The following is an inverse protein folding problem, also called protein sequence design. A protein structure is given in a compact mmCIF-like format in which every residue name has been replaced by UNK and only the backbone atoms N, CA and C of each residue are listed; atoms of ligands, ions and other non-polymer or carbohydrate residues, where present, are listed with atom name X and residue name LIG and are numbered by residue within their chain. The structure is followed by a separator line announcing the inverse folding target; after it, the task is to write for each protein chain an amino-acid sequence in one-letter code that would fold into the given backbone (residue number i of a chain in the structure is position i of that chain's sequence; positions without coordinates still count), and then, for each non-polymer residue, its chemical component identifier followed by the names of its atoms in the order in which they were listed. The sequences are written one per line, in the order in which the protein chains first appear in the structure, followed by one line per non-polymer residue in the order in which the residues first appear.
data_IF_635324973419
#
_entry.id   IF_635324973419
#
_cell.length_a   1.000
_cell.length_b   1.000
_cell.length_c   1.000
_cell.angle_alpha   90.00
_cell.angle_beta   90.00
_cell.angle_gamma   90.00
#
_symmetry.space_group_name_H-M   'P 1'
#
loop_
_entity.id
_entity.type
_entity.pdbx_description
1 polymer ?
#
# COMPACT_ATOMS: atom_id res chain seq x y z
N UNK A 1 -0.77 2.63 -25.43
CA UNK A 1 -2.33 2.76 -26.13
C UNK A 1 -1.81 3.90 -27.04
N UNK A 2 -2.29 3.13 -28.22
CA UNK A 2 -2.52 4.41 -29.73
C UNK A 2 -3.96 4.18 -29.85
N UNK A 3 -4.47 5.20 -28.95
CA UNK A 3 -5.87 5.28 -29.61
C UNK A 3 -6.10 6.35 -30.51
N UNK A 4 -6.80 6.02 -31.61
CA UNK A 4 -7.34 7.05 -32.81
C UNK A 4 -7.68 8.11 -31.80
N UNK A 5 -6.75 9.69 -32.39
CA UNK A 5 -7.43 10.95 -31.83
C UNK A 5 -8.69 11.16 -32.09
N UNK A 6 -9.65 11.11 -30.99
CA UNK A 6 -10.55 11.51 -30.39
C UNK A 6 -11.42 12.19 -31.16
N UNK A 7 -12.62 12.56 -32.16
CA UNK A 7 -13.30 13.46 -33.00
C UNK A 7 -14.20 13.86 -32.05
N UNK A 8 -14.24 14.96 -31.59
CA UNK A 8 -14.78 15.87 -30.83
C UNK A 8 -16.42 16.15 -31.33
N UNK A 9 -16.99 16.45 -30.68
CA UNK A 9 -18.75 17.21 -31.35
C UNK A 9 -17.81 18.63 -31.65
N UNK A 10 -17.24 19.44 -31.12
CA UNK A 10 -16.82 20.58 -32.03
C UNK A 10 -16.24 20.77 -33.43
N UNK A 11 -16.22 19.57 -34.06
CA UNK A 11 -15.34 19.26 -35.33
C UNK A 11 -16.73 18.85 -36.71
N UNK A 12 -18.03 18.86 -35.63
CA UNK A 12 -19.22 18.85 -36.48
C UNK A 12 -20.35 19.88 -36.54
N UNK A 13 -19.76 21.10 -35.56
CA UNK A 13 -20.44 22.79 -35.26
C UNK A 13 -20.09 23.38 -36.69
N UNK A 14 -21.20 24.33 -36.43
CA UNK A 14 -21.36 25.39 -37.73
C UNK A 14 -20.35 26.28 -36.53
N UNK A 15 -19.66 27.00 -37.08
CA UNK A 15 -19.06 28.38 -36.13
C UNK A 15 -20.55 29.66 -36.11
N UNK A 16 -20.87 29.42 -35.17
CA UNK A 16 -21.90 30.38 -34.33
C UNK A 16 -23.75 30.21 -34.13
N UNK A 17 -23.13 28.73 -34.79
CA UNK A 17 -24.56 27.56 -34.36
C UNK A 17 -24.17 26.93 -32.90
N UNK A 18 -24.84 27.43 -31.25
CA UNK A 18 -24.57 26.85 -30.64
C UNK A 18 -25.75 26.37 -29.88
N UNK A 19 -26.75 26.52 -30.32
CA UNK A 19 -27.94 25.85 -29.69
C UNK A 19 -28.03 24.00 -29.42
N UNK A 20 -28.91 24.11 -28.45
CA UNK A 20 -28.47 22.60 -27.78
C UNK A 20 -29.15 21.32 -29.08
N UNK A 21 -30.02 21.53 -29.52
CA UNK A 21 -30.08 20.36 -30.45
C UNK A 21 -29.21 20.15 -31.97
N UNK A 22 -27.91 21.60 -31.96
CA UNK A 22 -26.95 21.18 -32.44
C UNK A 22 -25.59 20.88 -32.37
N UNK A 23 -25.85 20.82 -30.40
CA UNK A 23 -24.90 20.03 -29.68
C UNK A 23 -25.08 19.00 -29.60
N UNK A 24 -26.42 18.25 -29.16
CA UNK A 24 -26.76 16.85 -29.48
C UNK A 24 -26.55 16.46 -30.53
N UNK A 25 -26.85 16.96 -32.27
CA UNK A 25 -26.50 16.58 -33.44
C UNK A 25 -24.95 15.75 -33.44
N UNK A 26 -23.82 16.86 -33.52
CA UNK A 26 -22.75 16.87 -33.13
C UNK A 26 -22.17 15.30 -32.17
N UNK A 27 -22.68 15.55 -31.30
CA UNK A 27 -22.22 14.64 -29.68
C UNK A 27 -22.68 13.29 -30.59
N UNK A 28 -23.69 13.12 -31.49
CA UNK A 28 -24.30 11.54 -31.84
C UNK A 28 -23.16 11.69 -32.93
N UNK A 29 -23.04 12.50 -33.99
CA UNK A 29 -22.13 12.12 -34.82
C UNK A 29 -20.88 11.84 -34.48
N UNK A 30 -20.15 12.48 -33.76
CA UNK A 30 -18.83 12.19 -33.00
C UNK A 30 -18.62 10.96 -32.19
N UNK A 31 -19.72 10.65 -31.55
CA UNK A 31 -19.66 9.36 -31.05
C UNK A 31 -19.56 8.49 -32.51
N UNK A 32 -20.86 8.39 -33.66
CA UNK A 32 -20.86 7.04 -34.16
C UNK A 32 -19.37 7.60 -35.02
N UNK A 33 -18.76 7.79 -35.18
CA UNK A 33 -17.44 8.21 -35.86
C UNK A 33 -16.19 7.41 -34.80
N UNK A 34 -16.28 7.86 -33.78
CA UNK A 34 -15.34 7.21 -32.66
C UNK A 34 -15.42 6.37 -32.65
N UNK A 35 -16.50 5.21 -32.69
CA UNK A 35 -17.64 3.92 -32.30
C UNK A 35 -16.78 3.18 -33.99
N UNK A 36 -16.67 3.76 -34.90
CA UNK A 36 -16.07 3.12 -36.33
C UNK A 36 -14.87 3.13 -36.17
N UNK A 37 -14.10 4.38 -35.74
CA UNK A 37 -12.69 4.32 -35.56
C UNK A 37 -12.13 3.02 -34.74
N UNK A 38 -12.70 3.47 -33.57
CA UNK A 38 -12.28 1.83 -32.32
C UNK A 38 -12.26 0.48 -33.11
N UNK A 39 -13.55 0.42 -34.31
CA UNK A 39 -14.33 -0.77 -34.49
C UNK A 39 -13.21 -1.24 -35.90
N UNK A 40 -12.49 0.04 -36.16
CA UNK A 40 -11.30 -0.25 -37.11
C UNK A 40 -10.19 -0.36 -36.79
N UNK A 41 -9.97 -0.10 -35.33
CA UNK A 41 -8.86 -0.08 -34.67
C UNK A 41 -8.12 -1.41 -35.00
N UNK A 42 -6.84 -1.68 -35.21
CA UNK A 42 -5.74 -3.77 -34.76
C UNK A 42 -5.81 -3.70 -33.41
N UNK A 43 -5.83 -4.70 -33.29
CA UNK A 43 -5.89 -5.04 -31.34
C UNK A 43 -4.11 -4.57 -31.07
N UNK A 44 -3.32 -4.16 -31.84
CA UNK A 44 -2.37 -4.15 -31.94
C UNK A 44 -1.99 -2.54 -31.13
N UNK A 45 -2.80 -1.66 -31.83
CA UNK A 45 -2.90 -0.53 -31.24
C UNK A 45 -3.72 -0.54 -29.92
N UNK A 46 -4.45 -0.83 -29.57
CA UNK A 46 -5.17 -1.07 -28.55
C UNK A 46 -4.33 -1.78 -27.25
N UNK A 47 -3.67 -2.38 -27.62
CA UNK A 47 -2.78 -3.19 -26.70
C UNK A 47 -1.40 -2.07 -26.25
N UNK A 48 -1.08 -2.65 -25.05
CA UNK A 48 0.25 -1.59 -24.83
C UNK A 48 1.55 -3.06 -24.98
N UNK A 49 2.41 -1.99 -25.43
CA UNK A 49 3.63 -2.87 -25.70
C UNK A 49 4.84 -2.31 -24.81
N UNK A 50 5.70 -3.01 -24.65
CA UNK A 50 7.36 -2.40 -23.98
C UNK A 50 8.88 -2.61 -25.00
N UNK A 51 9.60 -2.12 -25.01
CA UNK A 51 11.11 -2.36 -25.57
C UNK A 51 12.09 -2.88 -24.43
N UNK A 52 12.51 -4.08 -24.68
CA UNK A 52 13.78 -4.68 -24.33
C UNK A 52 15.23 -4.28 -24.98
N UNK A 53 16.34 -3.69 -23.89
CA UNK A 53 17.24 -3.24 -24.72
C UNK A 53 18.42 -3.72 -23.98
N UNK A 54 19.32 -4.92 -24.55
CA UNK A 54 19.84 -5.64 -23.99
C UNK A 54 21.77 -4.65 -23.78
N UNK A 55 22.65 -5.47 -23.50
CA UNK A 55 23.73 -4.51 -23.25
C UNK A 55 24.89 -5.82 -22.82
N UNK A 56 25.97 -5.60 -24.02
CA UNK A 56 26.94 -6.08 -24.11
C UNK A 56 27.76 -5.50 -24.17
N UNK A 57 28.93 -5.61 -23.35
CA UNK A 57 30.17 -4.78 -23.24
C UNK A 57 29.96 -3.16 -23.00
N UNK A 58 28.74 -2.66 -22.05
CA UNK A 58 28.59 -1.72 -21.94
C UNK A 58 27.93 -1.16 -23.38
N UNK A 59 27.74 -1.95 -24.78
CA UNK A 59 27.18 -1.27 -25.63
C UNK A 59 25.72 -1.86 -25.91
N UNK A 60 24.56 -0.95 -25.88
CA UNK A 60 23.36 -1.16 -26.39
C UNK A 60 23.38 -1.91 -27.69
N UNK A 61 22.27 -3.10 -27.39
CA UNK A 61 21.97 -3.12 -28.63
C UNK A 61 20.22 -2.53 -29.25
N UNK A 62 20.22 -3.21 -30.56
CA UNK A 62 18.80 -2.47 -30.87
C UNK A 62 17.64 -2.35 -30.14
N UNK A 63 16.52 -1.69 -29.28
CA UNK A 63 15.74 -2.29 -28.63
C UNK A 63 14.61 -2.99 -29.34
N UNK A 64 14.40 -4.00 -28.86
CA UNK A 64 13.62 -4.85 -29.31
C UNK A 64 12.03 -4.54 -28.81
N UNK A 65 11.00 -4.48 -29.64
CA UNK A 65 9.52 -3.80 -29.19
C UNK A 65 8.88 -5.07 -28.91
N UNK A 66 8.01 -5.32 -27.78
CA UNK A 66 7.52 -6.84 -27.63
C UNK A 66 6.33 -6.20 -27.28
N UNK A 67 5.10 -7.24 -27.59
CA UNK A 67 3.67 -6.89 -26.94
C UNK A 67 4.15 -7.15 -25.71
N UNK A 68 3.39 -5.93 -25.15
CA UNK A 68 3.09 -6.00 -23.25
C UNK A 68 2.32 -7.54 -22.33
N UNK A 69 1.38 -7.91 -23.12
CA UNK A 69 0.35 -8.80 -22.81
C UNK A 69 -0.24 -9.13 -23.98
N UNK A 70 -0.51 -10.84 -24.19
CA UNK A 70 -1.39 -11.54 -25.63
C UNK A 70 -2.64 -11.74 -24.86
N UNK A 71 -3.71 -11.60 -25.66
CA UNK A 71 -4.97 -10.64 -26.00
C UNK A 71 -5.79 -12.00 -25.04
N UNK A 72 -4.93 -13.41 -25.17
CA UNK A 72 -5.68 -14.19 -24.15
C UNK A 72 -5.76 -13.93 -22.77
N UNK A 73 -4.90 -13.38 -22.23
CA UNK A 73 -3.97 -13.44 -21.20
C UNK A 73 -4.52 -11.80 -20.23
N UNK A 74 -5.48 -11.56 -20.82
CA UNK A 74 -6.15 -10.04 -20.61
C UNK A 74 -7.71 -10.87 -20.25
N UNK A 75 -8.31 -10.43 -18.91
CA UNK A 75 -9.34 -11.03 -17.84
C UNK A 75 -9.68 -9.78 -18.05
N UNK A 76 -11.30 -10.14 -18.10
CA UNK A 76 -12.39 -8.69 -17.65
C UNK A 76 -13.32 -9.62 -16.69
N UNK A 77 -13.04 -9.15 -15.61
CA UNK A 77 -13.64 -9.16 -14.24
C UNK A 77 -15.38 -8.74 -13.92
N UNK A 78 -15.54 -9.90 -13.23
CA UNK A 78 -17.03 -10.14 -12.91
C UNK A 78 -17.41 -8.88 -12.40
N UNK A 79 -16.36 -8.14 -11.02
CA UNK A 79 -16.41 -6.72 -10.94
C UNK A 79 -14.73 -6.17 -10.48
N UNK A 80 -15.35 -5.00 -10.83
CA UNK A 80 -13.98 -4.07 -10.99
C UNK A 80 -14.16 -2.66 -10.99
N UNK A 81 -13.08 -1.69 -10.37
CA UNK A 81 -13.23 -0.62 -10.88
C UNK A 81 -12.75 0.26 -12.07
N UNK A 82 -13.02 1.43 -12.75
CA UNK A 82 -12.50 1.76 -13.35
C UNK A 82 -12.18 1.31 -14.92
N UNK A 83 -11.69 1.69 -16.02
CA UNK A 83 -11.31 1.59 -17.20
C UNK A 83 -9.99 0.99 -17.81
N UNK A 84 -9.04 0.87 -16.80
CA UNK A 84 -7.84 0.74 -16.84
C UNK A 84 -7.57 -0.74 -17.41
N UNK A 85 -6.21 -0.82 -18.32
CA UNK A 85 -5.84 -1.73 -17.94
C UNK A 85 -4.79 -2.50 -17.43
N UNK A 86 -4.75 -2.95 -16.39
CA UNK A 86 -3.63 -3.50 -15.23
C UNK A 86 -2.99 -4.41 -15.70
N UNK A 87 -1.40 -4.93 -15.63
CA UNK A 87 -0.83 -5.57 -16.19
C UNK A 87 0.16 -6.01 -15.24
N UNK A 88 0.38 -7.31 -14.82
CA UNK A 88 1.02 -8.14 -13.78
C UNK A 88 2.44 -8.73 -14.94
N UNK A 89 3.59 -8.33 -14.63
CA UNK A 89 4.75 -8.52 -15.36
C UNK A 89 5.54 -9.68 -14.21
N UNK A 90 6.16 -11.08 -15.48
CA UNK A 90 7.60 -11.24 -14.22
C UNK A 90 8.44 -10.98 -14.92
N UNK A 91 9.67 -10.79 -14.47
CA UNK A 91 10.73 -10.56 -15.15
C UNK A 91 11.75 -11.92 -14.37
N UNK A 92 11.93 -13.07 -15.25
CA UNK A 92 12.67 -13.40 -15.07
C UNK A 92 14.03 -13.59 -15.35
N UNK A 93 15.26 -12.90 -14.18
CA UNK A 93 16.36 -12.38 -14.40
C UNK A 93 17.65 -13.47 -14.23
N UNK A 94 17.22 -15.03 -14.27
CA UNK A 94 18.13 -16.05 -13.96
C UNK A 94 19.22 -16.42 -15.00
N UNK A 95 18.16 -16.00 -16.69
CA UNK A 95 19.11 -15.79 -17.81
C UNK A 95 19.92 -14.57 -18.10
N UNK A 96 20.66 -14.50 -19.23
CA UNK A 96 21.49 -13.40 -19.83
C UNK A 96 20.13 -12.21 -20.74
N UNK A 97 19.17 -12.94 -21.22
CA UNK A 97 18.35 -12.52 -21.92
C UNK A 97 16.81 -12.57 -21.34
N UNK A 98 16.80 -11.57 -19.94
CA UNK A 98 15.31 -11.85 -19.17
C UNK A 98 13.81 -12.34 -20.26
N UNK A 99 13.42 -13.48 -19.55
CA UNK A 99 12.21 -14.16 -20.37
C UNK A 99 11.21 -12.88 -19.35
N UNK A 100 10.08 -12.85 -20.19
CA UNK A 100 9.06 -11.49 -19.32
C UNK A 100 7.67 -12.12 -19.79
N UNK A 101 6.83 -12.31 -18.96
CA UNK A 101 5.39 -12.91 -19.10
C UNK A 101 4.78 -11.93 -18.35
N UNK A 102 3.48 -11.87 -18.42
CA UNK A 102 2.51 -11.34 -18.27
C UNK A 102 0.74 -11.56 -18.45
N UNK A 103 0.09 -11.04 -17.40
CA UNK A 103 -0.92 -11.23 -17.24
C UNK A 103 -1.57 -10.15 -17.02
N UNK A 104 -2.84 -9.47 -18.12
CA UNK A 104 -3.46 -8.17 -17.72
C UNK A 104 -5.40 -8.33 -17.47
N UNK A 105 -5.63 -7.76 -16.09
CA UNK A 105 -6.96 -7.22 -16.10
C UNK A 105 -7.92 -6.06 -16.34
N UNK A 106 -8.82 -5.39 -17.21
CA UNK A 106 -9.44 -4.48 -17.17
C UNK A 106 -10.19 -4.14 -15.69
N UNK A 107 -9.29 -3.44 -14.57
CA UNK A 107 -9.62 -2.66 -14.06
C UNK A 107 -8.44 -1.86 -13.48
N UNK A 108 -8.89 -0.74 -12.86
CA UNK A 108 -8.19 0.20 -12.49
C UNK A 108 -7.40 -0.31 -10.64
N UNK A 109 -6.24 -0.07 -10.42
CA UNK A 109 -5.96 -0.47 -9.44
C UNK A 109 -4.97 0.70 -8.52
N UNK A 110 -5.12 0.19 -7.21
CA UNK A 110 -4.14 1.39 -6.51
C UNK A 110 -3.62 0.96 -5.21
N UNK A 111 -3.61 0.01 -4.64
CA UNK A 111 -3.17 -0.63 -3.23
C UNK A 111 -2.51 -1.78 -4.13
N UNK A 112 -1.75 -2.08 -3.51
CA UNK A 112 -1.02 -4.00 -4.01
C UNK A 112 -0.71 -4.56 -2.73
N UNK A 113 -1.05 -5.48 -2.43
CA UNK A 113 -0.45 -6.49 -1.76
C UNK A 113 -0.06 -7.46 -2.21
N UNK A 114 1.11 -8.65 -1.96
CA UNK A 114 1.49 -9.71 -2.57
C UNK A 114 1.85 -10.65 -1.06
N UNK A 115 1.57 -11.91 -1.40
CA UNK A 115 2.52 -12.96 -0.25
C UNK A 115 3.21 -13.87 -1.16
N UNK A 116 3.63 -14.79 -0.66
CA UNK A 116 4.39 -15.97 -1.53
C UNK A 116 3.85 -16.59 -2.47
N UNK A 117 3.02 -16.39 -2.54
CA UNK A 117 1.79 -17.42 -3.64
C UNK A 117 0.54 -16.77 -4.71
N UNK A 118 0.84 -15.28 -3.68
CA UNK A 118 -0.75 -14.92 -4.58
C UNK A 118 -0.23 -13.24 -4.43
N UNK A 119 -0.71 -12.16 -5.71
CA UNK A 119 -0.47 -11.06 -6.26
C UNK A 119 -1.78 -10.94 -5.69
N UNK A 120 -2.31 -9.35 -4.78
CA UNK A 120 -3.70 -8.60 -5.28
C UNK A 120 -3.50 -7.09 -5.51
N UNK A 121 -4.50 -7.17 -6.20
CA UNK A 121 -5.04 -5.83 -6.74
C UNK A 121 -5.90 -5.44 -6.21
N UNK A 122 -5.79 -3.72 -5.13
CA UNK A 122 -7.14 -3.82 -4.60
C UNK A 122 -7.33 -1.99 -5.18
N UNK A 123 -8.58 -1.69 -5.54
CA UNK A 123 -9.10 -0.25 -5.86
C UNK A 123 -10.45 0.11 -5.16
N UNK A 124 -10.35 1.33 -4.06
CA UNK A 124 -11.65 1.73 -3.49
C UNK A 124 -11.91 2.23 -5.09
N UNK A 125 -13.16 2.29 -4.47
CA UNK A 125 -14.66 3.30 -5.26
C UNK A 125 -14.06 4.50 -5.58
N UNK A 126 -14.13 5.24 -7.17
CA UNK A 126 -13.94 6.40 -7.39
C UNK A 126 -14.87 6.66 -8.15
N UNK A 127 -15.46 8.02 -8.77
CA UNK A 127 -16.71 8.13 -9.47
C UNK A 127 -17.17 7.15 -10.61
N UNK A 128 -16.22 6.32 -11.23
CA UNK A 128 -16.69 5.11 -11.79
C UNK A 128 -16.46 3.40 -12.10
N UNK A 129 -17.15 3.20 -11.17
CA UNK A 129 -17.96 1.62 -11.13
C UNK A 129 -18.23 1.09 -12.40
N UNK A 130 -17.71 0.25 -12.68
CA UNK A 130 -18.00 -0.14 -14.26
C UNK A 130 -18.77 -1.70 -13.58
N UNK A 131 -20.41 -1.47 -13.42
CA UNK A 131 -21.06 -2.61 -13.88
C UNK A 131 -20.59 -3.05 -15.19
N UNK A 132 -20.34 -4.86 -15.24
CA UNK A 132 -19.67 -5.20 -16.41
C UNK A 132 -19.98 -4.62 -17.46
N UNK A 133 -19.44 -4.45 -18.55
CA UNK A 133 -18.68 -3.61 -19.37
C UNK A 133 -20.44 -3.26 -20.07
N UNK A 134 -20.99 -4.72 -20.22
CA UNK A 134 -22.30 -4.92 -21.42
C UNK A 134 -23.12 -4.07 -20.57
N UNK A 135 -23.70 -3.70 -19.42
CA UNK A 135 -24.82 -3.19 -18.79
C UNK A 135 -24.75 -1.95 -18.03
N UNK A 136 -23.38 -0.99 -18.02
CA UNK A 136 -23.32 0.45 -17.53
C UNK A 136 -24.42 1.25 -18.27
N UNK A 137 -25.30 1.34 -17.15
CA UNK A 137 -26.08 2.75 -16.72
C UNK A 137 -25.16 3.61 -15.51
N UNK A 138 -25.34 4.70 -15.68
CA UNK A 138 -24.70 5.96 -15.05
C UNK A 138 -25.02 4.99 -14.07
N UNK A 139 -23.57 5.42 -13.27
CA UNK A 139 -22.94 4.94 -11.24
C UNK A 139 -23.62 5.72 -11.02
N UNK A 140 -24.18 5.12 -9.64
CA UNK A 140 -25.22 6.27 -8.57
C UNK A 140 -24.10 7.06 -8.01
N UNK A 141 -25.42 8.68 -7.62
CA UNK A 141 -24.32 9.98 -7.57
C UNK A 141 -23.85 9.97 -6.78
N UNK A 142 -23.72 8.67 -5.68
CA UNK A 142 -23.00 8.63 -4.25
C UNK A 142 -22.79 6.92 -4.13
N UNK A 143 -22.01 5.91 -4.72
CA UNK A 143 -22.09 4.56 -4.33
C UNK A 143 -21.11 4.54 -2.79
N UNK A 144 -22.12 3.76 -2.18
CA UNK A 144 -21.80 3.51 -0.93
C UNK A 144 -20.16 2.84 -0.77
N UNK A 145 -18.88 3.48 0.05
CA UNK A 145 -17.93 3.06 0.10
C UNK A 145 -17.39 1.12 -0.59
N UNK A 146 -16.73 1.11 -1.56
CA UNK A 146 -16.40 -0.21 -1.46
C UNK A 146 -15.09 -0.48 -2.30
N UNK A 147 -14.82 -1.62 -2.07
CA UNK A 147 -12.88 -2.20 -2.67
C UNK A 147 -13.37 -2.97 -3.44
N UNK A 148 -12.85 -2.92 -4.91
CA UNK A 148 -12.41 -4.29 -6.07
C UNK A 148 -11.32 -4.71 -5.66
N UNK A 149 -11.25 -5.93 -5.81
CA UNK A 149 -9.95 -6.91 -5.12
C UNK A 149 -9.48 -7.82 -6.56
N UNK A 150 -8.54 -8.14 -6.91
CA UNK A 150 -8.25 -9.33 -8.05
C UNK A 150 -7.21 -9.89 -7.77
N UNK A 151 -7.17 -10.87 -7.64
CA UNK A 151 -6.15 -11.57 -7.19
C UNK A 151 -5.59 -12.88 -8.55
N UNK A 152 -4.00 -12.71 -8.57
CA UNK A 152 -3.10 -13.18 -9.72
C UNK A 152 -1.81 -14.23 -8.40
N UNK A 153 -2.43 -15.85 -8.98
CA UNK A 153 -1.20 -16.63 -8.71
C UNK A 153 0.06 -16.40 -9.15
N UNK A 154 1.21 -16.52 -8.34
CA UNK A 154 2.26 -16.11 -8.43
C UNK A 154 3.68 -17.30 -8.12
N UNK A 155 3.29 -17.88 -7.38
CA UNK A 155 4.11 -19.15 -7.38
C UNK A 155 3.11 -20.27 -7.93
N UNK A 156 4.50 -21.56 -8.57
CA UNK A 156 3.91 -22.59 -9.11
C UNK A 156 3.72 -22.18 -10.28
N UNK A 157 3.34 -21.24 -10.90
CA UNK A 157 3.24 -20.77 -12.52
C UNK A 157 4.66 -20.52 -13.65
N UNK A 158 5.28 -21.71 -13.14
CA UNK A 158 6.41 -21.38 -14.10
C UNK A 158 7.28 -20.17 -14.56
N UNK A 159 7.01 -19.34 -13.93
CA UNK A 159 7.45 -17.56 -13.78
C UNK A 159 5.93 -17.04 -14.72
N UNK A 160 4.85 -17.54 -14.88
CA UNK A 160 3.78 -16.79 -15.46
C UNK A 160 2.65 -15.92 -14.56
N UNK A 161 2.15 -14.99 -14.25
CA UNK A 161 1.02 -14.69 -13.16
C UNK A 161 0.12 -14.82 -13.75
N UNK A 162 -0.85 -15.54 -13.20
CA UNK A 162 -2.04 -15.98 -13.35
C UNK A 162 -3.08 -15.59 -12.97
N UNK A 163 -3.84 -14.74 -13.58
CA UNK A 163 -5.39 -14.35 -13.14
C UNK A 163 -6.00 -15.43 -12.58
N UNK A 164 -6.75 -14.91 -11.34
CA UNK A 164 -7.61 -16.40 -10.76
C UNK A 164 -8.96 -15.50 -10.18
N UNK A 165 -8.77 -14.27 -9.99
CA UNK A 165 -10.42 -14.04 -9.85
C UNK A 165 -10.50 -12.84 -9.11
N UNK A 166 -11.82 -12.08 -9.50
CA UNK A 166 -12.25 -10.81 -8.74
C UNK A 166 -12.77 -11.09 -7.07
N UNK A 167 -13.41 -9.99 -6.44
CA UNK A 167 -14.61 -9.82 -5.47
C UNK A 167 -14.46 -8.34 -5.36
N UNK A 168 -15.19 -8.11 -4.54
CA UNK A 168 -15.79 -6.93 -3.72
C UNK A 168 -16.29 -7.20 -2.22
N UNK A 169 -15.44 -5.98 -1.46
CA UNK A 169 -15.80 -5.74 -0.23
C UNK A 169 -16.19 -4.78 0.06
N UNK A 170 -17.02 -4.45 1.19
CA UNK A 170 -17.60 -3.15 1.37
C UNK A 170 -16.66 -2.26 2.45
N UNK A 171 -16.66 -0.77 2.29
CA UNK A 171 -15.68 0.22 2.69
C UNK A 171 -14.30 0.45 1.93
N UNK A 172 -13.55 1.64 2.79
CA UNK A 172 -12.24 1.98 1.78
C UNK A 172 -11.41 0.99 2.55
N UNK A 173 -10.73 0.77 1.79
CA UNK A 173 -9.16 -0.22 2.28
C UNK A 173 -7.85 1.19 2.24
N UNK A 174 -7.97 1.02 3.70
CA UNK A 174 -6.41 1.88 4.21
C UNK A 174 -4.91 1.73 3.16
N UNK A 175 -4.77 0.83 3.63
CA UNK A 175 -3.21 1.11 3.08
C UNK A 175 -2.76 -1.05 2.90
N UNK A 176 -1.81 -0.89 2.04
CA UNK A 176 -1.61 -2.87 1.79
C UNK A 176 -1.43 -3.46 2.91
N UNK A 177 -1.23 -3.24 4.06
CA UNK A 177 -1.21 -3.89 5.82
C UNK A 177 -2.69 -4.07 5.95
N UNK A 178 -3.09 -3.63 5.58
CA UNK A 178 -5.08 -4.01 5.49
C UNK A 178 -5.24 -5.00 5.06
N UNK A 179 -4.42 -5.75 4.03
CA UNK A 179 -4.29 -6.82 3.45
C UNK A 179 -3.51 -8.27 4.13
N UNK A 180 -4.03 -9.46 3.76
CA UNK A 180 -3.05 -10.42 4.32
C UNK A 180 -3.68 -11.71 3.95
N UNK A 181 -2.80 -12.30 3.52
CA UNK A 181 -2.96 -14.09 3.16
C UNK A 181 -2.86 -15.30 3.66
N UNK A 182 -3.52 -15.73 4.37
CA UNK A 182 -2.75 -16.94 4.96
C UNK A 182 -3.62 -18.71 4.42
N UNK A 183 -3.25 -19.77 4.47
CA UNK A 183 -3.77 -21.09 3.70
C UNK A 183 -4.82 -20.48 2.75
N UNK A 184 -4.93 -19.70 1.46
CA UNK A 184 -5.50 -19.50 0.57
C UNK A 184 -6.68 -18.55 1.10
N UNK A 185 -6.93 -17.87 1.96
CA UNK A 185 -7.47 -17.10 2.67
C UNK A 185 -7.12 -15.37 2.35
N UNK A 186 -7.70 -14.48 1.81
CA UNK A 186 -7.52 -13.19 1.80
C UNK A 186 -7.54 -12.38 2.97
N UNK A 187 -7.34 -11.82 3.86
CA UNK A 187 -8.12 -10.79 5.02
C UNK A 187 -8.15 -9.76 4.74
N UNK A 188 -9.11 -8.86 4.96
CA UNK A 188 -9.12 -7.46 4.35
C UNK A 188 -9.92 -6.80 5.32
N UNK A 189 -9.01 -5.37 5.87
CA UNK A 189 -9.98 -4.43 7.25
C UNK A 189 -10.34 -3.14 6.25
N UNK A 190 -11.78 -2.87 6.45
CA UNK A 190 -11.85 -1.62 5.60
C UNK A 190 -12.81 -0.74 6.71
N UNK A 191 -13.26 0.27 6.11
CA UNK A 191 -13.85 1.31 7.18
C UNK A 191 -15.32 1.82 6.56
N UNK A 192 -16.01 1.55 6.20
CA UNK A 192 -17.13 2.02 6.06
C UNK A 192 -17.63 3.74 6.39
N UNK A 193 -19.10 4.29 5.90
CA UNK A 193 -19.07 5.60 6.11
C UNK A 193 -18.75 6.38 5.64
N UNK A 194 -19.00 7.92 6.01
CA UNK A 194 -18.16 9.05 5.53
C UNK A 194 -17.02 9.60 5.93
N UNK A 195 -16.26 10.84 5.68
CA UNK A 195 -15.11 10.94 6.22
C UNK A 195 -15.43 11.48 7.48
N UNK A 196 -16.45 11.91 7.98
CA UNK A 196 -16.43 12.30 9.66
C UNK A 196 -17.82 11.96 9.83
N UNK A 197 -17.85 11.79 11.52
CA UNK A 197 -19.45 11.74 12.01
C UNK A 197 -19.81 10.18 12.26
N UNK A 198 -21.23 10.18 12.58
CA UNK A 198 -21.90 9.14 12.93
C UNK A 198 -22.17 8.35 11.72
N UNK A 199 -21.96 7.11 11.88
CA UNK A 199 -22.45 5.81 10.40
C UNK A 199 -20.84 5.10 10.31
N UNK A 200 -19.58 5.89 10.73
CA UNK A 200 -18.24 5.23 10.51
C UNK A 200 -18.25 4.00 11.21
N UNK A 201 -17.64 2.82 10.89
CA UNK A 201 -17.30 1.53 11.44
C UNK A 201 -16.84 0.39 10.52
N UNK A 202 -15.60 0.31 11.65
CA UNK A 202 -14.58 -0.88 10.22
C UNK A 202 -15.12 -2.19 10.69
N UNK A 203 -14.54 -3.03 9.87
CA UNK A 203 -14.60 -4.67 9.51
C UNK A 203 -13.54 -5.11 9.13
N UNK A 204 -13.77 -6.49 9.14
CA UNK A 204 -12.71 -7.39 8.70
C UNK A 204 -13.62 -8.45 7.66
N UNK A 205 -13.06 -9.06 6.46
CA UNK A 205 -13.99 -9.75 5.50
C UNK A 205 -13.12 -10.65 5.38
N UNK A 206 -13.22 -11.92 5.00
CA UNK A 206 -12.06 -12.83 4.89
C UNK A 206 -12.73 -13.69 3.40
N UNK A 207 -12.17 -13.73 2.78
CA UNK A 207 -12.59 -13.92 0.94
C UNK A 207 -11.80 -15.72 1.22
N UNK A 208 -12.37 -16.51 0.45
CA UNK A 208 -11.84 -17.34 -0.22
C UNK A 208 -11.85 -17.33 -2.12
N UNK A 209 -10.98 -17.91 -2.95
CA UNK A 209 -11.27 -18.44 -3.81
C UNK A 209 -12.48 -19.43 -4.28
N UNK A 210 -13.34 -19.07 -5.31
CA UNK A 210 -14.11 -20.29 -5.80
C UNK A 210 -14.20 -19.84 -7.09
N UNK A 211 -14.03 -20.60 -8.06
CA UNK A 211 -14.12 -20.77 -9.38
C UNK A 211 -14.17 -19.13 -10.21
N UNK A 212 -13.08 -18.71 -9.94
CA UNK A 212 -12.82 -17.59 -10.27
C UNK A 212 -13.30 -16.27 -9.68
N UNK A 213 -14.00 -16.42 -8.80
CA UNK A 213 -14.30 -15.08 -7.92
C UNK A 213 -13.66 -15.05 -6.68
N UNK A 214 -13.98 -14.13 -5.79
CA UNK A 214 -13.29 -13.88 -4.14
C UNK A 214 -14.24 -13.86 -3.27
N UNK A 215 -15.03 -15.30 -2.71
CA UNK A 215 -16.34 -14.96 -2.31
C UNK A 215 -15.90 -14.89 -0.47
N UNK A 216 -16.89 -14.01 0.01
CA UNK A 216 -16.69 -14.15 1.38
C UNK A 216 -17.26 -15.23 2.13
N UNK A 217 -16.06 -15.50 2.96
CA UNK A 217 -16.19 -17.30 4.04
C UNK A 217 -16.42 -16.56 5.07
N UNK A 218 -16.00 -15.67 5.66
CA UNK A 218 -16.27 -14.75 7.32
C UNK A 218 -15.90 -13.40 7.66
N UNK A 219 -16.61 -12.60 8.41
CA UNK A 219 -16.78 -11.64 8.57
C UNK A 219 -16.74 -10.98 10.14
N UNK A 220 -16.03 -9.82 10.54
CA UNK A 220 -16.35 -9.35 11.74
C UNK A 220 -17.23 -8.04 11.24
N UNK A 221 -18.09 -7.41 11.83
CA UNK A 221 -18.64 -6.13 11.08
C UNK A 221 -18.91 -5.63 12.81
N UNK A 222 -18.55 -3.96 12.49
CA UNK A 222 -18.91 -3.29 13.76
C UNK A 222 -17.82 -2.72 14.47
N UNK A 223 -16.76 -2.92 14.36
CA UNK A 223 -15.56 -2.88 15.01
C UNK A 223 -15.07 -1.11 15.69
N UNK A 224 -15.31 -0.76 16.28
CA UNK A 224 -14.80 0.68 16.80
C UNK A 224 -15.98 1.88 16.24
N UNK A 225 -16.92 1.53 16.16
CA UNK A 225 -17.72 2.71 15.69
C UNK A 225 -17.94 4.09 15.74
N UNK A 226 -17.88 4.78 15.01
CA UNK A 226 -16.86 5.87 15.31
C UNK A 226 -15.93 6.48 14.62
N UNK A 227 -14.53 5.27 14.45
CA UNK A 227 -13.19 5.31 14.12
C UNK A 227 -13.03 5.17 13.04
N UNK A 228 -11.65 4.95 12.16
CA UNK A 228 -11.00 4.27 11.63
C UNK A 228 -9.85 3.66 11.58
N UNK A 229 -9.67 2.50 10.88
CA UNK A 229 -8.36 1.86 10.58
C UNK A 229 -7.22 2.66 9.99
N UNK A 230 -6.47 3.15 11.49
CA UNK A 230 -5.25 4.07 10.93
C UNK A 230 -3.84 2.53 10.81
N UNK A 231 -3.87 1.56 11.33
CA UNK A 231 -3.24 0.23 11.01
C UNK A 231 -3.73 -0.69 11.04
N UNK A 232 -2.84 -1.59 10.42
CA UNK A 232 -3.55 -3.00 10.61
C UNK A 232 -1.94 -3.83 10.32
N UNK A 233 -2.10 -5.02 10.56
CA UNK A 233 -1.28 -6.28 10.75
C UNK A 233 -1.89 -7.57 10.27
N UNK A 234 -1.04 -8.54 9.70
CA UNK A 234 -1.79 -10.18 9.63
C UNK A 234 -0.45 -10.66 10.15
N UNK A 235 -0.58 -11.78 10.85
CA UNK A 235 0.50 -12.73 11.07
C UNK A 235 -0.19 -13.94 11.25
N UNK A 236 -0.28 -15.11 9.96
CA UNK A 236 -0.64 -16.18 9.92
C UNK A 236 -2.21 -16.13 10.64
N UNK A 237 -2.78 -16.80 11.36
CA UNK A 237 -4.31 -16.76 12.15
C UNK A 237 -4.38 -15.52 13.24
N UNK A 238 -3.67 -14.96 13.06
CA UNK A 238 -3.50 -13.02 14.00
C UNK A 238 -4.15 -12.15 13.12
N UNK A 239 -4.33 -11.11 13.55
CA UNK A 239 -4.97 -9.70 13.23
C UNK A 239 -4.83 -8.84 14.24
N UNK A 240 -4.01 -7.78 13.68
CA UNK A 240 -3.95 -6.39 14.74
C UNK A 240 -4.73 -5.60 13.95
N UNK A 241 -5.64 -4.58 14.86
CA UNK A 241 -5.76 -3.70 13.84
C UNK A 241 -5.92 -2.06 15.17
N UNK A 242 -5.83 -0.40 14.93
CA UNK A 242 -5.61 -0.14 15.40
C UNK A 242 -6.32 1.09 14.51
N UNK A 243 -7.68 2.29 15.85
CA UNK A 243 -8.52 2.89 15.44
C UNK A 243 -8.20 4.17 16.10
N UNK A 244 -8.60 5.04 15.57
CA UNK A 244 -8.40 6.61 16.41
C UNK A 244 -9.37 7.17 16.26
N UNK A 245 -10.02 7.77 17.50
CA UNK A 245 -11.01 9.12 17.70
C UNK A 245 -10.45 10.10 18.59
N UNK A 246 -9.41 9.34 19.96
CA UNK A 246 -8.82 10.18 20.93
C UNK A 246 -8.11 9.41 21.73
N UNK A 247 -8.12 8.22 22.29
CA UNK A 247 -7.05 7.07 22.37
C UNK A 247 -7.58 5.65 21.70
N UNK A 248 -6.78 5.15 21.37
CA UNK A 248 -6.25 4.20 20.32
C UNK A 248 -6.58 3.07 21.16
N UNK A 249 -7.37 1.99 20.53
CA UNK A 249 -7.89 0.41 20.73
C UNK A 249 -6.58 -0.43 19.86
N UNK A 250 -5.64 -0.84 20.30
CA UNK A 250 -4.79 -1.98 19.70
C UNK A 250 -6.01 -2.99 19.62
N UNK A 251 -6.42 -3.64 18.84
CA UNK A 251 -7.49 -4.47 19.07
C UNK A 251 -7.02 -6.06 18.63
N UNK A 252 -6.63 -7.49 18.87
CA UNK A 252 -5.57 -8.82 18.82
C UNK A 252 -7.56 -9.36 17.96
N UNK A 253 -6.66 -10.20 16.94
CA UNK A 253 -8.04 -10.69 16.09
C UNK A 253 -7.79 -12.46 16.05
N UNK A 254 -8.87 -12.91 16.33
CA UNK A 254 -7.79 -14.36 16.15
C UNK A 254 -9.13 -14.73 14.94
N UNK A 255 -8.19 -15.28 13.82
CA UNK A 255 -8.40 -15.95 12.35
C UNK A 255 -8.17 -16.84 12.41
N UNK A 256 -7.93 -18.10 13.57
CA UNK A 256 -8.08 -19.38 12.97
C UNK A 256 -8.47 -19.85 12.26
N UNK A 257 -10.11 -19.60 12.40
CA UNK A 257 -11.52 -19.70 11.38
C UNK A 257 -11.88 -18.97 10.88
N UNK A 258 -11.83 -18.93 9.34
CA UNK A 258 -12.03 -18.34 8.37
C UNK A 258 -13.03 -18.22 8.26
N UNK A 259 -14.21 -18.95 8.75
CA UNK A 259 -15.53 -18.90 8.55
C UNK A 259 -15.96 -18.54 9.97
N UNK A 260 -15.33 -17.92 10.96
CA UNK A 260 -15.95 -17.35 12.52
C UNK A 260 -14.59 -16.40 13.16
N UNK A 261 -13.94 -15.71 11.99
CA UNK A 261 -13.12 -14.16 12.78
C UNK A 261 -13.81 -13.77 13.85
N UNK A 262 -13.00 -13.57 15.18
CA UNK A 262 -13.64 -12.97 16.25
C UNK A 262 -12.47 -12.02 16.70
N UNK A 263 -12.63 -10.75 17.32
CA UNK A 263 -12.16 -10.50 18.33
C UNK A 263 -11.82 -10.63 19.43
N UNK A 264 -10.24 -11.03 19.71
CA UNK A 264 -9.96 -11.88 20.81
C UNK A 264 -9.60 -11.32 22.22
N UNK A 265 -9.01 -9.54 21.72
CA UNK A 265 -8.76 -8.88 22.50
C UNK A 265 -8.49 -7.24 22.48
N UNK A 266 -8.30 -6.52 23.44
CA UNK A 266 -7.98 -5.18 23.31
C UNK A 266 -7.42 -5.07 24.30
N UNK A 267 -6.48 -3.73 23.86
CA UNK A 267 -5.77 -2.52 24.94
C UNK A 267 -5.42 -1.72 24.26
N UNK A 268 -6.04 -0.08 25.33
CA UNK A 268 -6.39 1.22 24.82
C UNK A 268 -4.91 2.00 25.52
N UNK A 269 -4.63 2.65 24.43
CA UNK A 269 -2.92 3.46 24.99
C UNK A 269 -3.80 5.01 24.45
N UNK A 270 -2.96 5.92 24.82
CA UNK A 270 -2.98 7.45 24.41
C UNK A 270 -2.05 7.46 23.23
N UNK A 271 -2.85 7.62 22.04
CA UNK A 271 -1.95 7.91 21.20
C UNK A 271 -2.62 6.94 20.01
N UNK A 272 -1.94 7.18 18.53
CA UNK A 272 -2.14 5.93 17.50
C UNK A 272 -1.48 5.19 17.05
N UNK A 273 -1.04 4.23 16.42
CA UNK A 273 -0.19 3.33 15.43
C UNK A 273 -0.50 4.08 14.12
N UNK A 274 0.61 4.20 13.13
CA UNK A 274 0.34 4.12 11.46
C UNK A 274 0.95 3.22 11.38
N UNK A 275 1.90 2.58 11.69
CA UNK A 275 2.53 1.21 11.38
C UNK A 275 2.62 0.50 12.46
N UNK A 276 3.11 -1.19 12.06
CA UNK A 276 2.78 -2.00 13.02
C UNK A 276 3.94 -2.91 12.48
N UNK A 277 5.05 -3.49 13.17
CA UNK A 277 6.14 -4.45 13.10
C UNK A 277 6.15 -5.15 13.55
N UNK A 278 6.26 -6.24 13.32
CA UNK A 278 5.94 -7.87 13.80
C UNK A 278 7.45 -8.20 14.80
N UNK A 279 7.93 -8.70 15.83
CA UNK A 279 9.12 -8.79 16.52
C UNK A 279 8.76 -9.38 17.64
N UNK A 280 10.24 -10.62 17.69
CA UNK A 280 10.31 -11.34 18.82
C UNK A 280 10.01 -12.86 17.84
N UNK A 281 10.20 -13.55 19.23
CA UNK A 281 10.08 -15.13 18.61
C UNK A 281 8.17 -15.39 18.21
N UNK A 282 8.30 -16.17 17.02
CA UNK A 282 7.04 -16.37 16.89
C UNK A 282 5.93 -15.01 16.29
N UNK A 283 6.38 -13.88 16.14
CA UNK A 283 6.16 -12.62 16.01
C UNK A 283 4.59 -12.24 17.64
N UNK A 284 5.99 -12.40 18.67
CA UNK A 284 4.78 -12.35 19.42
C UNK A 284 4.70 -11.22 20.06
N UNK A 285 5.18 -10.13 19.71
CA UNK A 285 5.22 -8.64 19.93
C UNK A 285 4.60 -8.10 18.74
N UNK A 286 4.99 -6.53 19.01
CA UNK A 286 4.57 -5.65 18.22
C UNK A 286 5.36 -4.23 18.48
N UNK A 287 6.08 -3.91 17.35
CA UNK A 287 6.85 -2.76 17.40
C UNK A 287 6.00 -1.58 16.86
N UNK A 288 5.65 -0.62 17.10
CA UNK A 288 4.75 0.35 16.39
C UNK A 288 5.33 1.56 16.39
N UNK A 289 5.16 2.49 14.99
CA UNK A 289 5.29 4.04 14.97
C UNK A 289 4.09 4.21 14.87
N UNK A 290 3.70 5.71 15.53
CA UNK A 290 2.66 6.55 15.38
C UNK A 290 2.86 7.76 15.83
N UNK A 291 1.71 8.37 16.21
CA UNK A 291 1.18 9.66 17.07
C UNK A 291 0.96 9.32 18.59
N UNK A 292 1.78 10.32 19.73
CA UNK A 292 0.96 10.69 20.74
C UNK A 292 -0.01 11.65 20.84
N UNK A 293 -0.54 11.46 21.59
CA UNK A 293 -1.96 12.24 21.98
C UNK A 293 -2.52 12.63 23.55
N UNK A 294 -2.47 13.25 23.86
CA UNK A 294 -2.85 14.01 25.18
C UNK A 294 -4.56 13.59 25.51
N UNK A 295 -5.03 13.43 27.00
CA UNK A 295 -6.32 13.05 27.28
C UNK A 295 -7.55 13.67 26.63
N UNK A 296 -7.21 14.69 25.64
CA UNK A 296 -7.73 15.50 24.64
C UNK A 296 -8.15 14.61 23.51
N UNK A 297 -7.15 14.27 23.34
CA UNK A 297 -7.32 13.55 21.76
C UNK A 297 -6.13 14.49 21.13
N UNK A 298 -5.86 15.49 21.06
CA UNK A 298 -4.81 16.47 20.77
C UNK A 298 -3.29 15.60 20.72
N UNK A 299 -3.02 15.82 19.16
CA UNK A 299 -1.32 14.83 18.88
C UNK A 299 -0.67 16.36 19.50
N UNK A 300 0.80 15.33 19.86
CA UNK A 300 1.17 16.18 20.46
C UNK A 300 3.25 15.64 20.26
N UNK A 301 2.90 14.15 19.24
CA UNK A 301 4.30 14.39 18.59
C UNK A 301 4.42 13.26 18.19
N UNK A 302 5.40 12.46 17.81
CA UNK A 302 5.56 10.96 17.01
C UNK A 302 5.91 10.07 18.52
N UNK A 303 5.72 8.71 18.25
CA UNK A 303 5.78 7.60 19.53
C UNK A 303 5.71 6.74 18.77
N UNK A 304 6.69 5.72 19.42
CA UNK A 304 7.23 4.38 19.42
C UNK A 304 6.73 3.35 20.41
N UNK A 305 5.54 2.29 20.12
CA UNK A 305 5.75 1.52 21.35
C UNK A 305 5.52 -0.05 20.95
N UNK A 306 5.78 -0.83 22.61
CA UNK A 306 5.99 -2.23 22.06
C UNK A 306 4.75 -2.90 22.80
N UNK A 307 4.54 -3.69 22.20
CA UNK A 307 3.25 -4.78 23.09
C UNK A 307 3.55 -6.09 22.68
N UNK A 308 3.12 -7.31 24.00
CA UNK A 308 3.36 -8.22 23.85
C UNK A 308 1.87 -8.70 23.89
N UNK A 309 1.64 -9.57 22.58
CA UNK A 309 0.87 -10.27 22.06
C UNK A 309 0.83 -11.83 21.63
N UNK A 310 1.87 -12.49 23.07
CA UNK A 310 1.76 -13.95 23.25
C UNK A 310 0.26 -14.19 23.53
N UNK A 311 -0.33 -13.94 24.59
CA UNK A 311 -1.93 -13.93 24.50
C UNK A 311 -2.93 -12.86 23.90
N UNK A 312 -3.29 -12.98 22.39
CA UNK A 312 -4.02 -12.11 22.07
C UNK A 312 -5.64 -12.00 22.88
N UNK A 313 -6.01 -12.48 23.79
CA UNK A 313 -6.98 -11.71 24.42
C UNK A 313 -6.54 -11.25 25.74
N UNK A 314 -5.52 -11.29 26.01
CA UNK A 314 -4.68 -10.26 26.92
C UNK A 314 -3.29 -9.33 26.42
N UNK A 315 -3.27 -8.68 25.12
CA UNK A 315 -2.46 -7.42 25.02
C UNK A 315 -1.84 -6.93 26.09
N UNK A 316 -0.64 -6.52 25.93
CA UNK A 316 0.17 -5.35 27.41
C UNK A 316 1.29 -5.00 26.32
N UNK A 317 0.97 -3.27 27.03
CA UNK A 317 2.34 -2.54 26.71
C UNK A 317 3.02 -2.86 27.59
N UNK A 318 4.24 -3.60 26.65
CA UNK A 318 5.55 -3.41 27.70
C UNK A 318 6.38 -1.90 28.15
N UNK A 319 6.38 -1.26 26.94
CA UNK A 319 7.01 0.12 26.58
C UNK A 319 6.35 1.28 25.47
N UNK A 320 6.54 2.44 25.58
CA UNK A 320 7.17 3.25 25.44
C UNK A 320 8.14 4.50 25.04
N UNK A 321 7.98 5.01 24.01
CA UNK A 321 9.06 5.92 23.89
C UNK A 321 8.15 7.40 23.16
N UNK A 322 8.34 8.47 23.56
CA UNK A 322 7.96 10.19 23.00
C UNK A 322 8.98 10.26 22.45
N UNK A 323 9.09 10.84 21.32
CA UNK A 323 10.02 11.30 20.02
C UNK A 323 10.23 12.62 20.20
N UNK A 324 9.22 13.22 21.12
CA UNK A 324 9.63 14.71 21.43
C UNK A 324 9.17 16.18 20.09
N UNK A 325 9.64 16.72 20.34
CA UNK A 325 9.37 18.01 19.41
C UNK A 325 10.30 17.71 17.69
N UNK A 326 9.46 16.64 17.26
CA UNK A 326 10.18 16.57 15.93
C UNK A 326 9.41 15.58 15.41
N UNK A 327 9.86 15.01 13.92
CA UNK A 327 9.24 14.05 13.76
C UNK A 327 10.02 13.00 12.57
N UNK A 328 9.07 12.11 12.49
CA UNK A 328 10.13 10.82 11.65
C UNK A 328 9.61 10.46 10.54
N UNK A 329 10.08 10.25 9.13
CA UNK A 329 9.55 9.78 8.02
C UNK A 329 8.82 8.30 8.12
N UNK A 330 8.83 7.53 9.23
CA UNK A 330 8.54 6.26 9.22
C UNK A 330 6.89 6.21 9.63
N UNK A 331 6.66 7.35 10.25
CA UNK A 331 5.01 7.65 10.69
C UNK A 331 4.33 7.18 9.23
N UNK A 332 4.33 7.93 8.41
CA UNK A 332 3.82 7.61 7.14
C UNK A 332 4.32 6.84 6.07
N UNK A 333 5.79 6.44 5.98
CA UNK A 333 6.77 5.93 4.85
C UNK A 333 7.38 4.78 5.45
N UNK A 334 6.64 3.25 5.44
CA UNK A 334 7.28 2.29 6.22
C UNK A 334 8.95 1.76 5.94
N UNK A 335 9.30 2.53 4.64
CA UNK A 335 10.63 2.09 4.43
C UNK A 335 11.52 2.74 5.02
N UNK A 336 11.19 4.11 5.58
CA UNK A 336 11.90 4.38 6.80
C UNK A 336 11.85 3.81 8.00
N UNK A 337 11.19 2.44 8.48
CA UNK A 337 11.67 2.30 9.37
C UNK A 337 12.46 0.91 9.14
N UNK A 338 13.52 0.86 9.80
CA UNK A 338 14.29 -0.37 10.31
C UNK A 338 14.32 -0.91 11.45
N UNK A 339 13.89 -2.41 11.58
CA UNK A 339 14.40 -2.83 12.41
C UNK A 339 15.08 -4.11 12.53
N UNK A 340 16.18 -4.27 12.90
CA UNK A 340 17.64 -5.11 12.59
C UNK A 340 17.18 -6.08 13.88
N UNK A 341 16.44 -7.40 13.60
CA UNK A 341 16.32 -8.66 14.94
C UNK A 341 17.87 -8.66 15.12
N UNK A 342 18.93 -9.40 14.84
CA UNK A 342 20.07 -9.95 15.17
C UNK A 342 20.98 -9.05 16.06
N UNK A 343 20.54 -7.80 15.96
CA UNK A 343 21.29 -7.07 17.29
C UNK A 343 19.99 -6.53 18.11
N UNK A 344 18.46 -6.67 17.67
CA UNK A 344 17.28 -6.34 18.32
C UNK A 344 17.16 -4.48 18.29
N UNK A 345 18.35 -4.04 17.13
CA UNK A 345 18.01 -2.76 16.55
C UNK A 345 16.84 -2.12 15.76
N UNK A 346 16.38 -1.04 16.35
CA UNK A 346 15.58 0.10 15.77
C UNK A 346 16.08 1.03 15.24
N UNK A 347 15.94 1.48 14.17
CA UNK A 347 16.50 2.96 13.44
C UNK A 347 15.67 3.31 13.07
N UNK A 348 15.15 4.81 12.85
CA UNK A 348 14.30 5.61 11.54
C UNK A 348 15.34 6.97 11.61
N UNK A 349 14.89 8.01 10.74
CA UNK A 349 14.93 8.90 10.44
C UNK A 349 14.46 9.51 11.40
N UNK A 350 14.74 10.66 12.23
CA UNK A 350 14.09 11.67 13.00
C UNK A 350 14.96 13.52 12.42
N UNK A 351 13.86 14.20 12.67
CA UNK A 351 14.20 15.46 12.09
C UNK A 351 13.33 16.16 13.56
N UNK A 352 14.43 17.50 14.27
CA UNK A 352 14.19 17.68 15.81
C UNK A 352 13.81 19.35 15.11
N UNK A 353 12.35 19.80 14.85
CA UNK A 353 12.45 21.31 15.05
C UNK A 353 12.61 22.62 16.59
N UNK A 354 13.97 21.83 17.65
CA UNK A 354 13.93 22.20 18.67
C UNK A 354 14.85 23.74 18.23
N UNK A 355 14.47 24.71 18.61
CA UNK A 355 15.69 25.95 18.47
C UNK A 355 16.14 25.87 19.24
N UNK A 356 17.96 25.95 19.30
CA UNK A 356 18.37 26.91 18.16
C UNK A 356 18.56 25.14 17.20
N UNK A 357 18.41 24.30 17.56
CA UNK A 357 19.78 23.09 17.03
C UNK A 357 18.19 22.41 15.97
N UNK A 358 18.06 22.86 15.15
CA UNK A 358 16.92 21.86 13.78
C UNK A 358 18.37 20.84 13.15
N UNK A 359 18.14 19.63 13.80
CA UNK A 359 18.77 18.45 13.81
C UNK A 359 17.90 17.33 13.17
N UNK A 360 18.90 16.74 11.85
CA UNK A 360 18.43 15.40 11.01
C UNK A 360 19.60 14.31 11.31
N UNK A 361 19.09 13.10 11.33
CA UNK A 361 19.52 12.14 11.87
C UNK A 361 19.21 11.02 12.07
N UNK A 362 19.44 9.58 12.65
CA UNK A 362 18.79 8.48 12.98
C UNK A 362 18.84 8.68 14.17
N UNK A 363 17.35 8.60 14.84
CA UNK A 363 17.32 8.23 16.56
C UNK A 363 17.60 6.04 15.76
N UNK A 364 18.58 5.77 16.90
CA UNK A 364 18.85 4.28 16.71
C UNK A 364 18.01 3.89 18.83
N UNK A 365 17.63 2.89 18.90
CA UNK A 365 16.83 2.19 19.83
C UNK A 365 17.36 0.78 19.58
N UNK A 366 17.38 0.34 21.54
CA UNK A 366 17.54 -1.07 21.61
C UNK A 366 16.01 -1.44 21.64
N UNK A 367 15.49 -2.92 20.98
CA UNK A 367 14.22 -2.99 21.29
C UNK A 367 14.68 -4.19 22.37
N UNK A 368 14.41 -4.23 23.55
CA UNK A 368 14.75 -5.42 24.44
C UNK A 368 12.51 -6.14 24.66
N UNK A 369 13.29 -7.28 25.57
CA UNK A 369 11.82 -8.00 25.72
C UNK A 369 10.92 -7.40 26.83
N UNK A 370 11.10 -6.56 27.56
CA UNK A 370 10.44 -5.33 28.71
C UNK A 370 10.64 -3.61 27.93
N UNK A 371 10.69 -3.79 26.70
CA UNK A 371 10.81 -2.50 26.26
C UNK A 371 11.74 -2.09 25.07
N UNK A 372 11.41 -0.47 24.65
CA UNK A 372 12.37 0.11 24.21
C UNK A 372 13.06 1.48 25.11
N UNK A 373 14.50 1.18 24.37
CA UNK A 373 15.29 2.25 25.26
C UNK A 373 16.34 3.05 23.50
N UNK A 374 16.11 4.21 23.84
CA UNK A 374 17.25 5.17 22.80
C UNK A 374 18.31 4.60 23.28
N UNK A 375 19.03 4.44 22.14
CA UNK A 375 20.25 3.80 22.52
C UNK A 375 21.62 5.36 22.43
N UNK A 376 20.66 6.12 21.17
CA UNK A 376 21.38 7.44 20.48
C UNK A 376 21.31 8.32 19.17
N UNK A 377 21.71 9.38 18.80
CA UNK A 377 21.39 9.76 17.86
C UNK A 377 22.89 9.90 17.05
N UNK A 378 22.72 9.44 15.74
CA UNK A 378 23.25 9.84 14.72
C UNK A 378 23.24 10.74 14.11
N UNK A 379 23.68 12.15 13.99
CA UNK A 379 23.23 13.31 13.15
C UNK A 379 23.76 13.09 11.96
N UNK A 380 23.10 13.55 10.73
CA UNK A 380 23.31 14.02 9.30
C UNK A 380 24.74 14.74 9.57
N UNK A 381 25.31 14.76 8.10
CA UNK A 381 26.54 15.84 7.86
C UNK A 381 25.70 17.66 7.79
N UNK A 382 26.42 18.45 8.93
CA UNK A 382 26.07 19.52 8.58
C UNK A 382 25.98 20.38 7.44
N UNK A 383 25.25 20.88 6.59
CA UNK A 383 25.89 21.89 5.64
C UNK A 383 25.30 23.13 5.15
N UNK A 384 25.98 24.31 4.91
CA UNK A 384 25.43 25.70 5.01
C UNK A 384 24.94 25.93 6.64
N UNK A 385 25.14 25.27 7.49
CA UNK A 385 24.89 25.11 9.31
C UNK A 385 23.41 24.51 9.43
N UNK A 386 23.15 23.65 8.60
CA UNK A 386 21.73 22.86 8.51
C UNK A 386 21.76 21.51 8.50
N UNK A 387 21.48 20.54 9.43
CA UNK A 387 21.72 18.82 9.20
C UNK A 387 20.91 18.65 7.98
N UNK A 388 21.48 17.69 6.94
CA UNK A 388 21.55 17.34 5.98
C UNK A 388 19.95 16.11 6.25
N UNK A 389 19.44 16.58 5.52
CA UNK A 389 17.65 15.23 5.73
C UNK A 389 17.56 14.15 5.43
N UNK A 390 17.82 13.17 6.59
CA UNK A 390 17.75 12.06 6.21
C UNK A 390 16.41 11.40 5.61
N UNK A 391 15.88 10.58 5.18
CA UNK A 391 15.29 9.80 4.93
C UNK A 391 15.00 8.42 4.80
N UNK A 392 16.29 7.94 4.49
CA UNK A 392 16.27 6.25 4.36
C UNK A 392 17.54 5.97 4.96
N UNK A 393 18.12 4.41 5.62
CA UNK A 393 18.51 4.24 6.08
C UNK A 393 18.67 2.22 5.47
N UNK A 394 19.79 2.07 5.87
CA UNK A 394 19.86 0.84 5.60
C UNK A 394 20.63 0.05 7.05
N UNK A 395 21.14 -1.43 7.15
CA UNK A 395 22.37 -1.68 7.96
C UNK A 395 22.54 -2.97 6.83
N UNK A 396 24.24 -2.74 6.87
CA UNK A 396 25.15 -3.95 6.35
C UNK A 396 26.25 -4.82 7.59
N UNK A 397 26.41 -6.01 7.78
CA UNK A 397 26.80 -6.25 8.99
C UNK A 397 26.91 -5.33 9.55
N UNK A 398 27.94 -4.45 10.18
CA UNK A 398 27.97 -3.84 12.02
C UNK A 398 27.67 -2.25 11.42
N UNK A 399 27.71 -1.86 10.60
CA UNK A 399 27.09 -0.17 10.51
C UNK A 399 25.74 0.08 9.87
N UNK A 400 25.39 1.14 10.10
CA UNK A 400 24.16 1.68 10.05
C UNK A 400 24.28 2.61 9.30
N UNK A 401 23.70 2.86 7.83
CA UNK A 401 24.07 3.72 6.52
C UNK A 401 23.00 4.67 6.89
N UNK A 402 22.80 6.09 6.51
CA UNK A 402 21.75 7.29 6.99
C UNK A 402 21.86 8.10 5.48
N UNK A 403 20.98 7.69 4.68
CA UNK A 403 21.41 8.13 3.51
C UNK A 403 19.82 9.71 3.37
N UNK A 404 20.99 10.52 3.26
CA UNK A 404 20.06 11.93 3.67
C UNK A 404 19.99 12.65 1.33
N UNK A 405 19.76 13.79 1.47
CA UNK A 405 19.24 14.15 0.32
C UNK A 405 20.65 14.64 -0.70
N UNK A 406 21.71 14.76 0.07
CA UNK A 406 22.77 15.40 -0.44
C UNK A 406 24.27 14.70 -0.10
N UNK A 407 24.38 13.74 0.80
CA UNK A 407 25.04 12.83 1.72
C UNK A 407 24.79 11.46 2.34
N UNK A 408 25.69 10.65 2.35
CA UNK A 408 25.57 9.46 2.61
C UNK A 408 26.40 9.48 4.13
N UNK A 409 25.92 9.18 5.53
CA UNK A 409 26.54 8.62 6.90
C UNK A 409 26.52 7.40 6.87
N UNK A 410 27.77 7.14 7.83
CA UNK A 410 28.21 5.26 7.50
C UNK A 410 28.68 5.88 9.34
N UNK A 411 27.80 5.08 10.39
CA UNK A 411 28.05 4.85 11.78
C UNK A 411 28.46 3.42 12.32
N UNK A 412 28.92 3.44 13.01
CA UNK A 412 29.06 1.76 13.38
C UNK A 412 27.59 1.54 14.05
N UNK A 413 27.45 0.26 14.32
CA UNK A 413 26.13 -0.16 14.56
C UNK A 413 26.20 -0.11 16.41
N UNK A 414 27.25 -0.46 16.89
CA UNK A 414 27.33 -0.62 18.64
C UNK A 414 28.19 0.63 19.24
N UNK A 415 28.37 1.52 18.85
CA UNK A 415 29.59 2.27 19.14
C UNK A 415 28.58 4.06 18.71
N UNK A 416 27.41 3.69 17.27
CA UNK A 416 27.17 4.92 16.91
C UNK A 416 28.17 5.79 16.57
N UNK A 417 29.59 5.39 16.74
CA UNK A 417 30.42 6.72 15.89
C UNK A 417 30.20 6.73 14.13
N UNK A 418 30.36 7.62 13.50
CA UNK A 418 30.60 8.45 12.86
C UNK A 418 31.94 7.61 11.98
N UNK A 419 31.44 6.45 11.25
CA UNK A 419 33.22 6.06 10.77
C UNK A 419 33.51 7.03 9.19
N UNK A 420 32.42 6.71 8.85
CA UNK A 420 32.80 7.58 7.41
C UNK A 420 31.50 8.92 6.93
N UNK A 421 31.78 10.02 5.95
CA UNK A 421 30.60 11.05 5.22
C UNK A 421 30.70 10.35 4.07
N UNK A 422 30.12 10.55 3.20
CA UNK A 422 30.18 10.87 1.55
C UNK A 422 28.89 11.75 1.31
N UNK A 423 29.20 12.64 0.17
CA UNK A 423 28.97 13.48 -0.48
C UNK A 423 28.27 12.90 -1.58
N UNK A 424 26.68 12.92 -1.60
CA UNK A 424 25.55 12.42 -2.83
C UNK A 424 25.58 14.05 -3.85
N UNK A 425 25.59 13.38 -5.31
CA UNK A 425 25.74 14.07 -6.05
C UNK A 425 24.22 15.09 -6.26
#
# INVERSE_FOLDING_TARGET
IDIPKPVYPYNYLTPGVYDRDSLYAAGALAKAENLKRIAAAPLTDLLPSYSRTLYSGGVADTPLKLSAVECENVSIPESGNGTDLSLVFAIDTATSVPAVTSSGVLSSWCRLYMSTDSLYLASNNNWLWITPLAAAGQPPANPEPMTALHKFAVAGTAGNPLYRGSGIVNGWLNNQFSMGEYNGYLRIGTTRGGWVGEGISNQLTILGEQAGSLVETGRIEGLAPGERIYSMRFDRERGYMVTFRRTDPLFTLDLSDPARPRVAGEIKVNGFATYIHLVGPDNSRLLTIGRSADDTGRVTGNKLQLFDVTDLTTPKLLGDFELGQGWSNADYDYHAFLYYDAFGILAIPYQSYTAPDYTSGLRVFVVGNAGITQRGFVQAKVINGYSDYVDRLLIIGNSIYAFAHRSATVSNIDTLAVESVVDLP
#
